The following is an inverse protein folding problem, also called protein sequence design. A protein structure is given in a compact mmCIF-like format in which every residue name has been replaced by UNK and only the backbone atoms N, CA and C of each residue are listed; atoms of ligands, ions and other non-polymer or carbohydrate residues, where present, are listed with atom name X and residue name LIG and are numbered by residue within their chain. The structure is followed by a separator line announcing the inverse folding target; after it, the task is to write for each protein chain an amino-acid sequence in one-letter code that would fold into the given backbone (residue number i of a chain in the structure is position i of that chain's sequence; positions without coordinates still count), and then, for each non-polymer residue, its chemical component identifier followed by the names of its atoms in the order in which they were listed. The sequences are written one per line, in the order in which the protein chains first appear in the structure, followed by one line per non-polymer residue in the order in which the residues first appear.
data_IF_037967779180
#
_entry.id   IF_037967779180
#
_cell.length_a   1.000
_cell.length_b   1.000
_cell.length_c   1.000
_cell.angle_alpha   90.00
_cell.angle_beta   90.00
_cell.angle_gamma   90.00
#
_symmetry.space_group_name_H-M   'P 1'
#
loop_
_entity.id
_entity.type
_entity.pdbx_description
1 polymer ?
#
# COMPACT_ATOMS: atom_id res chain seq x y z
N UNK A 1 -2.11 -20.99 10.13
CA UNK A 1 -2.13 -19.14 9.89
C UNK A 1 -2.08 -19.61 8.50
N UNK A 2 -1.58 -19.88 7.21
CA UNK A 2 -1.77 -20.17 6.23
C UNK A 2 -3.37 -20.22 5.47
N UNK A 3 -3.40 -19.65 5.10
CA UNK A 3 -5.07 -19.70 4.34
C UNK A 3 -6.26 -20.33 5.07
N UNK A 4 -6.08 -20.23 6.47
CA UNK A 4 -7.15 -19.75 7.65
C UNK A 4 -8.11 -18.24 7.57
N UNK A 5 -7.76 -17.61 6.92
CA UNK A 5 -8.61 -16.25 6.94
C UNK A 5 -8.47 -15.82 5.56
N UNK A 6 -9.29 -14.48 5.17
CA UNK A 6 -9.62 -14.31 3.64
C UNK A 6 -9.95 -12.49 3.77
N UNK A 7 -9.38 -12.21 2.99
CA UNK A 7 -9.64 -11.50 2.41
C UNK A 7 -11.57 -11.44 1.83
N UNK A 8 -12.21 -10.98 2.67
CA UNK A 8 -13.69 -11.05 1.97
C UNK A 8 -14.22 -10.59 0.54
N UNK A 9 -14.43 -9.29 0.84
CA UNK A 9 -14.93 -8.18 -0.19
C UNK A 9 -13.53 -6.98 0.29
N UNK A 10 -13.58 -6.13 -1.12
CA UNK A 10 -12.98 -5.35 -1.17
C UNK A 10 -13.65 -4.26 -2.24
N UNK A 11 -13.20 -2.92 -1.81
CA UNK A 11 -14.10 -1.28 -1.84
C UNK A 11 -13.14 -0.44 -1.80
N UNK A 12 -13.25 0.80 -2.74
CA UNK A 12 -13.05 1.57 -3.03
C UNK A 12 -13.65 2.84 -3.16
N UNK A 13 -13.50 3.76 -3.26
CA UNK A 13 -13.98 5.22 -3.87
C UNK A 13 -13.70 5.32 -5.10
N UNK A 14 -14.13 6.31 -6.17
CA UNK A 14 -13.01 6.97 -7.23
C UNK A 14 -11.66 7.42 -6.33
N UNK A 15 -10.52 7.78 -7.25
CA UNK A 15 -9.34 8.45 -6.96
C UNK A 15 -9.64 9.62 -7.35
N UNK A 16 -8.94 11.06 -7.21
CA UNK A 16 -8.87 11.83 -7.59
C UNK A 16 -9.07 13.51 -6.79
N UNK A 17 -9.73 14.42 -7.12
CA UNK A 17 -10.38 15.14 -6.81
C UNK A 17 -11.85 14.97 -6.98
N UNK A 18 -12.09 15.18 -5.19
CA UNK A 18 -13.42 14.87 -4.89
C UNK A 18 -13.98 16.42 -4.03
N UNK A 19 -14.04 17.05 -4.66
CA UNK A 19 -14.52 18.26 -3.66
C UNK A 19 -15.73 18.14 -3.29
N UNK A 20 -16.40 18.79 -1.76
CA UNK A 20 -17.23 18.48 -0.81
C UNK A 20 -17.53 16.85 -0.06
N UNK A 21 -16.33 16.17 -0.58
CA UNK A 21 -16.24 14.80 0.23
C UNK A 21 -15.30 15.00 1.38
N UNK A 22 -16.24 14.18 2.72
CA UNK A 22 -15.47 14.39 3.61
C UNK A 22 -14.41 13.07 3.70
N UNK A 23 -13.85 12.95 4.76
CA UNK A 23 -13.00 11.86 5.36
C UNK A 23 -14.24 10.54 5.35
N UNK A 24 -14.76 10.87 6.64
CA UNK A 24 -16.31 9.93 7.05
C UNK A 24 -16.78 9.53 5.54
N UNK A 25 -17.54 10.21 5.08
CA UNK A 25 -18.18 9.94 3.74
C UNK A 25 -17.44 9.25 2.69
N UNK A 26 -16.19 9.30 3.05
CA UNK A 26 -15.16 8.67 1.35
C UNK A 26 -15.52 7.32 2.47
N UNK A 27 -14.83 7.03 3.60
CA UNK A 27 -14.98 5.90 4.37
C UNK A 27 -15.91 4.94 3.99
N UNK A 28 -17.49 5.67 4.34
CA UNK A 28 -18.68 5.18 4.52
C UNK A 28 -18.84 4.18 2.86
N UNK A 29 -18.51 4.97 1.75
CA UNK A 29 -18.64 4.61 0.74
C UNK A 29 -17.69 3.19 0.90
N UNK A 30 -16.43 3.24 0.95
CA UNK A 30 -15.60 2.48 0.73
C UNK A 30 -16.17 1.32 1.24
N UNK A 31 -16.08 1.44 2.82
CA UNK A 31 -16.92 0.19 3.59
C UNK A 31 -18.18 -0.08 2.69
N UNK A 32 -18.99 0.42 2.18
CA UNK A 32 -20.04 0.04 1.98
C UNK A 32 -19.75 -0.82 0.19
N UNK A 33 -19.08 -0.66 -0.32
CA UNK A 33 -18.41 -0.86 -1.57
C UNK A 33 -17.73 -2.69 -1.19
N UNK A 34 -17.08 -2.76 -0.05
CA UNK A 34 -16.39 -3.85 0.51
C UNK A 34 -17.43 -4.68 0.71
N UNK A 35 -18.72 -4.51 1.37
CA UNK A 35 -19.26 -5.37 2.15
C UNK A 35 -20.55 -5.53 0.72
N UNK A 36 -20.87 -5.32 -0.04
CA UNK A 36 -21.18 -5.34 -1.35
C UNK A 36 -20.54 -6.24 -2.38
N UNK A 37 -18.98 -6.44 -2.30
CA UNK A 37 -18.44 -6.90 -3.02
C UNK A 37 -18.27 -8.29 -2.21
N UNK A 38 -18.11 -8.28 -0.85
CA UNK A 38 -18.37 -9.59 -0.05
C UNK A 38 -20.10 -10.33 -0.41
N UNK A 39 -20.70 -9.42 -0.76
CA UNK A 39 -22.08 -10.12 -0.59
C UNK A 39 -22.88 -10.81 0.58
N UNK A 40 -22.25 -9.68 1.94
CA UNK A 40 -22.80 -9.45 3.07
C UNK A 40 -23.30 -8.18 3.58
N UNK A 41 -24.48 -8.35 4.95
CA UNK A 41 -24.48 -7.06 5.38
C UNK A 41 -24.04 -6.77 6.37
N UNK A 42 -24.14 -5.07 6.25
CA UNK A 42 -23.03 -4.49 7.67
C UNK A 42 -23.56 -5.26 8.97
N UNK A 43 -24.58 -6.47 9.53
CA UNK A 43 -24.42 -6.70 10.85
C UNK A 43 -24.10 -7.68 11.24
N UNK A 44 -22.99 -8.52 9.95
CA UNK A 44 -22.10 -9.70 10.62
C UNK A 44 -20.70 -8.93 11.17
N UNK A 45 -20.95 -7.33 10.83
CA UNK A 45 -19.25 -6.74 11.18
C UNK A 45 -19.72 -6.42 12.83
N UNK A 46 -18.04 -6.86 13.61
CA UNK A 46 -18.25 -7.05 14.75
C UNK A 46 -16.94 -5.96 14.90
N UNK A 47 -15.88 -5.87 13.97
CA UNK A 47 -14.62 -4.90 14.39
C UNK A 47 -14.65 -4.45 13.33
N UNK A 48 -14.18 -2.99 13.79
CA UNK A 48 -13.88 -2.07 12.92
C UNK A 48 -12.05 -1.16 13.10
N UNK A 49 -11.59 -1.55 12.50
CA UNK A 49 -9.89 -1.18 12.41
C UNK A 49 -10.07 0.04 10.97
N UNK A 50 -9.58 1.67 11.89
CA UNK A 50 -9.54 2.66 10.97
C UNK A 50 -8.13 3.35 10.79
N UNK A 51 -7.41 3.67 9.72
CA UNK A 51 -6.16 3.88 9.71
C UNK A 51 -6.94 5.51 9.65
N UNK A 52 -5.75 6.02 10.29
CA UNK A 52 -6.75 7.88 10.71
C UNK A 52 -6.50 8.53 9.71
N UNK A 53 -7.42 9.37 9.19
CA UNK A 53 -6.46 10.79 7.98
C UNK A 53 -5.65 10.99 8.37
N UNK A 54 -4.94 11.18 7.40
CA UNK A 54 -3.32 12.58 7.61
C UNK A 54 -4.12 13.47 7.51
N UNK A 55 -4.74 14.35 6.71
CA UNK A 55 -5.30 15.63 6.38
C UNK A 55 -6.40 16.27 7.46
N UNK A 56 -7.09 15.34 7.83
CA UNK A 56 -7.86 16.02 8.68
C UNK A 56 -8.21 14.92 10.09
N UNK A 57 -7.32 14.72 11.24
CA UNK A 57 -6.40 14.17 11.89
C UNK A 57 -7.56 14.49 12.98
N UNK A 58 -8.68 13.67 13.57
CA UNK A 58 -9.88 13.65 14.86
C UNK A 58 -10.05 12.68 15.80
N UNK A 59 -9.93 13.18 17.10
CA UNK A 59 -9.94 12.24 18.69
C UNK A 59 -10.97 11.20 18.29
N UNK A 60 -11.01 10.36 18.61
CA UNK A 60 -12.24 9.13 18.53
C UNK A 60 -12.61 8.44 17.20
N UNK A 61 -11.66 9.13 15.91
CA UNK A 61 -12.05 9.33 14.26
C UNK A 61 -12.61 7.51 14.19
N UNK A 62 -12.01 6.19 15.09
CA UNK A 62 -12.61 5.14 14.98
C UNK A 62 -14.16 5.09 15.31
N UNK A 63 -14.79 5.98 16.40
CA UNK A 63 -16.05 5.73 17.10
C UNK A 63 -17.09 6.73 16.42
N UNK A 64 -16.59 7.77 15.65
CA UNK A 64 -17.21 9.12 14.89
C UNK A 64 -17.75 7.95 13.50
N UNK A 65 -16.73 7.50 12.93
CA UNK A 65 -17.22 5.90 11.83
C UNK A 65 -17.81 5.06 11.96
N UNK A 66 -17.46 4.74 13.29
CA UNK A 66 -18.66 3.44 13.71
C UNK A 66 -20.22 3.90 13.75
N UNK A 67 -20.45 5.34 14.24
CA UNK A 67 -21.91 6.12 14.49
C UNK A 67 -22.30 6.14 13.18
N UNK A 68 -21.16 6.79 12.07
CA UNK A 68 -21.85 7.22 10.64
C UNK A 68 -22.48 5.78 9.77
N UNK A 69 -21.49 4.81 10.51
CA UNK A 69 -22.18 3.15 9.36
C UNK A 69 -23.33 3.05 10.23
N UNK A 70 -23.87 3.08 11.30
CA UNK A 70 -24.14 2.39 11.84
C UNK A 70 -23.94 1.23 12.68
N UNK A 71 -22.66 1.29 13.42
CA UNK A 71 -22.22 -0.74 13.94
C UNK A 71 -21.93 -0.27 15.19
N UNK A 72 -22.14 -1.14 15.85
CA UNK A 72 -21.37 -1.76 17.11
C UNK A 72 -20.29 -2.21 17.63
N UNK A 73 -18.93 -2.01 16.92
CA UNK A 73 -18.26 -3.21 17.26
C UNK A 73 -17.64 -3.33 18.48
N UNK A 74 -17.49 -4.64 18.39
CA UNK A 74 -16.92 -5.14 19.96
C UNK A 74 -15.09 -4.80 20.13
N UNK A 75 -14.44 -4.70 18.55
CA UNK A 75 -13.31 -4.44 18.89
C UNK A 75 -13.17 -3.35 17.67
N UNK A 76 -12.27 -2.22 17.99
CA UNK A 76 -11.82 -1.37 17.04
C UNK A 76 -10.97 -0.30 17.69
N UNK A 77 -11.08 0.55 16.52
CA UNK A 77 -10.02 1.90 16.59
C UNK A 77 -9.62 2.32 15.49
N UNK A 78 -8.81 3.97 15.87
CA UNK A 78 -7.95 4.85 14.68
C UNK A 78 -6.33 4.42 15.13
N UNK A 79 -5.75 3.45 14.09
CA UNK A 79 -4.43 3.56 14.11
C UNK A 79 -3.78 4.52 13.25
N UNK A 80 -2.63 5.18 13.91
CA UNK A 80 -1.59 5.50 12.82
C UNK A 80 -0.18 4.73 12.91
N UNK A 81 0.31 4.43 11.63
CA UNK A 81 1.34 3.61 11.30
C UNK A 81 1.66 4.77 10.04
N UNK A 82 1.10 6.00 9.59
CA UNK A 82 1.63 5.94 8.15
C UNK A 82 0.62 5.43 7.26
N UNK A 83 1.80 4.91 6.03
CA UNK A 83 0.78 3.97 4.68
C UNK A 83 1.21 2.42 5.42
N UNK A 84 1.95 2.19 6.34
CA UNK A 84 2.05 0.53 6.48
C UNK A 84 1.02 0.29 7.25
N UNK A 85 -0.32 1.31 7.80
CA UNK A 85 -1.17 0.63 8.84
C UNK A 85 -2.22 -0.22 8.11
N UNK A 86 -2.63 -0.12 6.59
CA UNK A 86 -3.64 -1.05 6.27
C UNK A 86 -3.14 -2.35 6.44
N UNK A 87 -1.92 -3.17 5.91
CA UNK A 87 -1.49 -4.04 6.16
C UNK A 87 -1.15 -4.10 7.93
N UNK A 88 -1.07 -3.50 8.14
CA UNK A 88 -0.77 -3.59 10.15
C UNK A 88 -2.03 -3.76 10.52
N UNK A 89 -3.01 -3.53 10.45
CA UNK A 89 -4.74 -3.33 10.80
C UNK A 89 -4.98 -4.84 10.07
N UNK A 90 -5.20 -5.50 8.77
CA UNK A 90 -5.32 -6.14 8.17
C UNK A 90 -4.77 -7.18 9.24
N UNK A 91 -3.35 -7.55 9.78
CA UNK A 91 -2.45 -8.23 10.36
C UNK A 91 -3.25 -8.38 11.93
N UNK A 92 -3.43 -7.43 12.37
CA UNK A 92 -4.39 -7.15 13.69
C UNK A 92 -5.86 -7.29 13.85
N UNK A 93 -6.80 -7.81 12.47
CA UNK A 93 -7.93 -8.33 12.26
C UNK A 93 -7.69 -9.69 11.99
N UNK A 94 -6.59 -9.83 11.96
CA UNK A 94 -6.61 -11.74 11.65
C UNK A 94 -6.36 -11.98 12.91
N UNK A 95 -5.37 -11.63 13.55
CA UNK A 95 -4.88 -12.09 15.18
C UNK A 95 -5.94 -11.60 16.39
N UNK A 96 -6.92 -10.82 15.65
CA UNK A 96 -8.15 -10.68 17.05
C UNK A 96 -9.09 -11.67 16.67
N UNK A 97 -9.32 -12.14 15.40
CA UNK A 97 -10.39 -12.98 15.14
C UNK A 97 -9.45 -14.95 15.47
N UNK A 98 -8.37 -14.75 15.32
CA UNK A 98 -7.63 -16.13 15.95
C UNK A 98 -8.18 -16.32 17.08
N UNK A 99 -8.08 -14.84 18.62
CA UNK A 99 -8.24 -14.84 19.57
C UNK A 99 -9.17 -14.74 20.08
N UNK A 100 -10.47 -15.19 19.09
CA UNK A 100 -11.81 -15.04 19.33
C UNK A 100 -12.57 -13.74 19.62
N UNK A 101 -11.73 -12.53 19.65
CA UNK A 101 -12.16 -11.30 19.89
C UNK A 101 -13.38 -10.81 19.21
N UNK A 102 -13.03 -11.18 17.53
CA UNK A 102 -14.57 -11.24 16.47
C UNK A 102 -14.72 -12.20 15.43
N UNK A 103 -14.95 -11.89 14.67
CA UNK A 103 -15.72 -12.99 13.96
C UNK A 103 -15.29 -12.38 12.23
N UNK A 104 -15.91 -11.30 12.01
CA UNK A 104 -15.82 -10.40 11.23
C UNK A 104 -15.23 -9.41 11.00
N UNK A 105 -14.03 -8.42 10.61
CA UNK A 105 -13.14 -7.40 10.73
C UNK A 105 -13.40 -6.27 9.46
N UNK A 106 -14.00 -5.37 9.37
CA UNK A 106 -13.77 -4.17 8.71
C UNK A 106 -12.58 -3.33 8.99
N UNK A 107 -11.52 -3.39 7.53
CA UNK A 107 -10.29 -2.42 7.66
C UNK A 107 -10.70 -1.55 6.24
N UNK A 108 -10.38 0.09 7.06
CA UNK A 108 -10.50 0.80 5.84
C UNK A 108 -9.78 2.04 6.52
N UNK A 109 -9.48 3.44 5.44
CA UNK A 109 -9.19 4.12 5.23
C UNK A 109 -9.59 5.22 4.33
N UNK A 110 -9.50 6.56 4.95
CA UNK A 110 -10.21 7.39 3.20
C UNK A 110 -8.86 9.06 4.27
N UNK A 111 -9.09 9.90 3.16
CA UNK A 111 -8.65 10.82 3.51
C UNK A 111 -8.60 12.05 1.69
N UNK A 112 -8.78 13.58 2.01
CA UNK A 112 -8.96 14.20 0.98
C UNK A 112 -8.32 15.40 1.22
N UNK A 113 -6.29 14.91 1.27
CA UNK A 113 -5.43 16.29 0.89
C UNK A 113 -5.69 16.95 -0.30
N UNK A 114 -5.88 16.50 -1.24
CA UNK A 114 -6.38 17.11 -2.61
C UNK A 114 -7.07 18.46 -2.98
N UNK A 115 -8.34 18.02 -2.13
CA UNK A 115 -8.95 18.98 -1.69
C UNK A 115 -9.56 19.75 -0.90
N UNK A 116 -9.17 19.03 0.55
CA UNK A 116 -9.46 19.37 1.59
C UNK A 116 -8.40 20.34 2.22
N UNK A 117 -7.32 19.33 2.65
CA UNK A 117 -6.19 20.10 3.03
C UNK A 117 -5.15 19.85 2.66
N UNK A 118 -4.16 20.27 1.66
CA UNK A 118 -3.04 20.48 0.88
C UNK A 118 -2.02 20.31 1.73
N UNK A 119 -1.94 21.21 2.34
CA UNK A 119 -0.53 21.96 3.21
C UNK A 119 -0.21 20.92 3.99
N UNK A 120 -0.76 19.86 4.63
CA UNK A 120 -0.07 18.60 5.49
C UNK A 120 1.01 18.08 4.72
N UNK A 121 1.61 17.92 3.20
CA UNK A 121 2.52 17.49 2.73
C UNK A 121 3.41 18.38 2.63
N UNK A 122 3.11 19.83 2.77
CA UNK A 122 4.33 20.91 2.63
C UNK A 122 4.72 21.55 4.02
N UNK A 123 4.55 20.82 5.06
CA UNK A 123 4.54 21.26 6.52
C UNK A 123 6.11 20.71 7.26
N UNK A 124 6.58 21.24 7.86
CA UNK A 124 7.68 21.43 8.73
C UNK A 124 7.75 19.91 9.46
N UNK A 125 9.11 19.47 9.32
CA UNK A 125 8.80 18.30 10.49
C UNK A 125 9.95 18.13 11.70
N UNK A 126 9.18 17.60 12.67
CA UNK A 126 9.87 17.68 13.66
C UNK A 126 10.92 18.85 14.39
N UNK A 127 11.85 18.58 15.06
CA UNK A 127 12.82 19.32 14.82
C UNK A 127 13.67 20.22 14.35
N UNK A 128 13.82 19.00 12.94
CA UNK A 128 14.96 19.32 12.39
C UNK A 128 14.33 20.45 11.34
N UNK A 129 12.86 20.52 11.42
CA UNK A 129 12.38 22.00 10.86
C UNK A 129 13.34 23.34 10.72
N UNK A 130 14.05 23.54 11.90
CA UNK A 130 14.94 24.89 12.00
C UNK A 130 16.11 24.44 11.06
N UNK A 131 16.88 23.49 10.60
CA UNK A 131 17.40 23.53 9.26
C UNK A 131 17.19 23.31 8.24
N UNK A 132 16.00 23.34 8.02
CA UNK A 132 15.10 23.73 6.95
C UNK A 132 14.90 22.06 6.18
N UNK A 133 14.61 21.07 7.21
CA UNK A 133 13.94 19.92 6.61
C UNK A 133 12.00 20.09 6.47
N UNK A 134 11.70 20.58 4.99
CA UNK A 134 10.49 20.60 4.80
C UNK A 134 10.13 19.15 4.37
N UNK A 135 8.76 18.94 4.44
CA UNK A 135 7.84 17.47 3.35
C UNK A 135 8.30 16.15 4.04
N UNK A 136 7.70 15.42 3.23
CA UNK A 136 8.11 13.95 3.96
C UNK A 136 9.11 14.02 2.19
N UNK A 137 8.89 14.26 1.39
CA UNK A 137 9.85 14.07 0.33
C UNK A 137 11.35 14.23 0.51
N UNK A 138 11.89 15.43 1.65
CA UNK A 138 13.23 15.36 2.03
C UNK A 138 13.77 14.26 2.42
N UNK A 139 13.42 13.74 3.46
CA UNK A 139 13.68 12.53 3.92
C UNK A 139 13.86 11.30 2.91
N UNK A 140 12.97 10.89 2.01
CA UNK A 140 13.18 10.05 0.80
C UNK A 140 14.32 10.64 -0.11
N UNK A 141 14.55 11.77 -0.33
CA UNK A 141 15.61 12.48 -1.02
C UNK A 141 17.39 12.05 -0.74
N UNK A 142 17.29 12.33 1.31
CA UNK A 142 18.06 11.73 1.46
C UNK A 142 18.60 10.40 1.60
N UNK A 143 17.38 9.66 1.65
CA UNK A 143 17.52 8.09 1.70
C UNK A 143 17.89 7.38 0.15
N UNK A 144 17.67 8.26 -1.12
CA UNK A 144 18.38 8.22 -2.24
C UNK A 144 19.24 8.24 -2.36
N UNK A 145 19.57 9.61 -2.01
CA UNK A 145 20.87 10.09 -2.37
C UNK A 145 22.11 9.22 -1.50
N UNK A 146 22.00 8.27 -0.38
CA UNK A 146 22.81 7.70 0.01
C UNK A 146 22.54 6.91 -0.48
N UNK A 147 21.69 6.04 -1.03
CA UNK A 147 21.63 4.73 -2.21
C UNK A 147 22.30 4.69 -3.44
N UNK A 148 22.39 6.01 -3.86
CA UNK A 148 23.14 6.16 -5.04
C UNK A 148 24.81 6.08 -4.82
N UNK A 149 24.63 6.87 -3.81
CA UNK A 149 26.63 7.20 -2.86
C UNK A 149 26.89 5.61 -2.64
N UNK A 150 26.28 4.51 -2.13
CA UNK A 150 27.02 3.31 -1.77
C UNK A 150 27.18 2.54 -2.72
N UNK A 151 25.56 2.19 -3.58
CA UNK A 151 25.31 1.61 -4.43
C UNK A 151 25.37 1.91 -5.51
N UNK A 152 25.45 2.82 -6.18
CA UNK A 152 25.76 3.31 -7.79
C UNK A 152 24.32 3.71 -8.62
N UNK A 153 23.55 3.37 -7.41
CA UNK A 153 22.19 3.58 -8.47
C UNK A 153 21.69 4.99 -8.76
N UNK A 154 21.26 4.76 -10.60
CA UNK A 154 21.24 5.75 -11.21
C UNK A 154 19.94 6.65 -11.47
N UNK A 155 19.67 7.98 -11.77
CA UNK A 155 18.38 8.19 -12.05
C UNK A 155 17.41 7.40 -13.05
N UNK A 156 18.28 6.69 -14.23
CA UNK A 156 17.54 5.84 -15.20
C UNK A 156 17.19 4.54 -14.72
N UNK A 157 17.43 4.05 -13.56
CA UNK A 157 17.05 2.78 -13.00
C UNK A 157 15.68 3.16 -12.34
N UNK A 158 15.70 4.36 -11.74
CA UNK A 158 14.29 5.16 -10.96
C UNK A 158 13.49 5.38 -11.89
N UNK A 159 14.14 5.71 -13.17
CA UNK A 159 13.00 6.05 -14.10
C UNK A 159 12.10 4.62 -14.96
N UNK A 160 13.03 3.87 -15.02
CA UNK A 160 12.17 2.84 -15.57
C UNK A 160 11.25 1.94 -14.20
N UNK A 161 11.02 2.38 -13.22
CA UNK A 161 9.81 2.14 -12.31
C UNK A 161 8.84 2.94 -12.26
N UNK A 162 9.27 4.36 -12.51
CA UNK A 162 8.46 5.52 -13.03
C UNK A 162 7.30 5.12 -14.02
N UNK A 163 8.17 4.70 -15.38
CA UNK A 163 7.92 4.13 -16.70
C UNK A 163 6.68 3.25 -16.50
N UNK A 164 7.32 2.17 -15.99
CA UNK A 164 6.24 0.84 -15.33
C UNK A 164 5.07 1.45 -14.99
N UNK A 165 5.06 1.98 -13.96
CA UNK A 165 3.49 2.32 -13.18
C UNK A 165 3.26 3.09 -14.14
N UNK A 166 3.88 4.31 -14.77
CA UNK A 166 3.02 5.10 -15.42
C UNK A 166 2.45 4.74 -17.28
N UNK A 167 2.76 3.39 -17.24
CA UNK A 167 2.30 2.51 -18.71
C UNK A 167 1.02 1.45 -18.37
N UNK A 168 1.35 1.43 -16.98
CA UNK A 168 0.35 0.62 -16.26
C UNK A 168 -0.77 1.76 -15.77
N UNK A 169 -0.69 2.92 -15.20
CA UNK A 169 -1.55 3.56 -14.77
C UNK A 169 -2.13 4.00 -16.27
N UNK A 170 -2.11 4.43 -17.50
CA UNK A 170 -2.60 4.26 -18.27
C UNK A 170 -3.71 3.61 -18.97
N UNK A 171 -3.09 2.38 -18.58
CA UNK A 171 -3.79 1.37 -19.08
C UNK A 171 -5.43 0.99 -18.06
N UNK A 172 -4.62 1.23 -17.05
CA UNK A 172 -6.16 1.10 -15.75
C UNK A 172 -7.01 2.42 -15.75
N UNK A 173 -8.40 2.12 -16.17
CA UNK A 173 -9.45 3.32 -16.55
C UNK A 173 -9.87 3.99 -15.41
N UNK A 174 -9.31 3.15 -14.28
CA UNK A 174 -9.98 3.60 -12.67
C UNK A 174 -8.66 4.92 -12.31
N UNK A 175 -7.27 4.80 -12.89
CA UNK A 175 -6.18 5.31 -12.14
C UNK A 175 -6.28 6.79 -12.29
N UNK A 176 -6.14 8.04 -11.95
CA UNK A 176 -6.02 9.26 -11.56
C UNK A 176 -5.39 9.76 -12.62
N UNK A 177 -4.10 9.19 -12.45
CA UNK A 177 -3.28 9.83 -13.94
C UNK A 177 -2.75 8.53 -15.04
N UNK A 178 -3.24 8.92 -16.19
CA UNK A 178 -3.84 7.66 -17.10
C UNK A 178 -2.65 8.41 -18.41
N UNK A 179 -1.31 8.94 -18.25
CA UNK A 179 -0.58 9.03 -19.65
C UNK A 179 0.42 8.42 -18.92
N UNK A 180 1.25 7.39 -20.24
CA UNK A 180 2.40 6.94 -20.26
C UNK A 180 3.87 7.82 -20.23
N UNK A 181 4.57 7.19 -20.05
CA UNK A 181 6.25 8.14 -20.67
C UNK A 181 7.43 7.44 -20.56
N UNK A 182 7.94 8.36 -21.85
CA UNK A 182 9.02 7.65 -21.82
C UNK A 182 10.53 7.84 -20.96
N UNK A 183 11.27 6.91 -20.95
CA UNK A 183 12.40 7.32 -19.96
C UNK A 183 13.54 8.91 -20.17
N UNK A 184 13.11 9.21 -21.59
CA UNK A 184 13.74 10.91 -21.77
C UNK A 184 12.76 11.77 -21.46
N UNK A 185 11.30 11.41 -21.20
CA UNK A 185 10.71 12.55 -20.50
C UNK A 185 10.87 12.11 -18.87
N UNK A 186 11.00 11.22 -18.07
CA UNK A 186 11.39 10.90 -17.10
C UNK A 186 12.62 12.01 -16.77
N UNK A 187 13.93 11.68 -17.33
CA UNK A 187 14.72 12.52 -17.25
C UNK A 187 14.57 14.43 -17.48
N UNK A 188 13.60 14.61 -18.49
CA UNK A 188 13.30 15.55 -18.49
C UNK A 188 12.04 16.50 -17.59
N UNK A 189 11.92 15.33 -16.68
CA UNK A 189 11.26 16.03 -15.40
C UNK A 189 11.52 16.99 -14.56
N UNK A 190 11.27 17.92 -14.17
CA UNK A 190 11.17 18.98 -12.98
C UNK A 190 11.94 18.54 -12.03
N UNK A 191 13.35 18.53 -11.46
CA UNK A 191 13.62 18.14 -10.05
C UNK A 191 12.91 19.16 -9.22
N UNK A 192 12.52 18.13 -8.09
CA UNK A 192 11.51 18.51 -6.91
C UNK A 192 12.64 19.17 -5.76
N UNK A 193 12.72 18.11 -5.10
CA UNK A 193 14.15 18.15 -4.38
C UNK A 193 15.17 17.16 -4.34
N UNK A 194 16.28 17.84 -5.32
CA UNK A 194 17.47 17.02 -5.22
C UNK A 194 17.62 15.74 -4.58
N UNK A 195 17.77 14.18 -5.02
CA UNK A 195 17.54 13.57 -6.33
C UNK A 195 16.43 13.29 -6.81
N UNK A 196 15.34 13.64 -6.27
CA UNK A 196 14.61 13.47 -6.61
C UNK A 196 13.13 14.06 -7.77
N UNK A 197 12.83 13.82 -9.23
CA UNK A 197 12.19 14.07 -10.00
C UNK A 197 10.88 14.56 -9.54
N UNK A 198 9.81 15.14 -10.06
CA UNK A 198 8.94 15.19 -9.81
C UNK A 198 8.13 14.14 -10.19
N UNK A 199 8.25 13.16 -11.50
CA UNK A 199 8.11 11.50 -11.44
C UNK A 199 8.85 10.48 -10.68
N UNK A 200 9.61 10.85 -9.73
CA UNK A 200 9.55 9.81 -8.61
C UNK A 200 8.61 10.32 -7.61
N UNK A 201 7.91 10.99 -7.42
CA UNK A 201 7.00 11.48 -6.43
C UNK A 201 5.46 11.03 -6.73
N UNK A 202 5.09 10.32 -5.70
CA UNK A 202 3.52 10.08 -6.00
C UNK A 202 2.69 11.09 -6.09
N UNK A 203 1.25 10.85 -6.37
CA UNK A 203 -0.12 11.93 -6.48
C UNK A 203 -0.49 12.27 -5.39
N UNK A 204 -0.51 12.75 -5.32
CA UNK A 204 -2.13 13.40 -4.63
C UNK A 204 -3.25 13.40 -4.63
N UNK A 205 -4.27 12.72 -4.03
CA UNK A 205 -5.28 11.80 -3.90
C UNK A 205 -6.43 12.07 -2.73
N UNK A 206 -7.45 12.78 -3.27
CA UNK A 206 -8.93 12.03 -2.63
C UNK A 206 -9.22 10.89 -2.63
N UNK A 207 -9.70 10.16 -1.28
CA UNK A 207 -10.51 9.22 -2.07
C UNK A 207 -10.45 7.93 -0.39
N UNK A 208 -11.24 6.60 -0.55
CA UNK A 208 -11.19 6.19 0.49
C UNK A 208 -11.06 4.39 0.12
N UNK A 209 -10.72 3.18 0.80
CA UNK A 209 -10.51 2.04 0.31
C UNK A 209 -10.78 1.47 2.01
N UNK A 210 -11.03 0.29 1.45
CA UNK A 210 -11.78 -0.73 2.73
C UNK A 210 -11.59 -2.27 2.04
N UNK A 211 -11.45 -3.01 2.99
CA UNK A 211 -11.76 -4.38 2.97
C UNK A 211 -12.14 -5.73 4.43
N UNK A 212 -12.86 -6.58 3.91
CA UNK A 212 -13.42 -7.38 4.89
C UNK A 212 -12.91 -8.47 4.90
N UNK A 213 -12.41 -8.62 6.20
CA UNK A 213 -11.26 -9.99 7.01
C UNK A 213 -12.24 -10.63 7.90
N UNK A 214 -12.08 -12.21 7.90
CA UNK A 214 -13.03 -13.26 8.25
C UNK A 214 -12.30 -14.80 8.01
N UNK A 215 -12.53 -15.50 8.97
CA UNK A 215 -11.73 -16.61 8.49
C UNK A 215 -12.56 -17.39 7.58
N UNK A 216 -11.58 -18.41 6.88
CA UNK A 216 -11.87 -19.22 5.63
C UNK A 216 -13.59 -19.85 5.80
N UNK A 217 -13.46 -20.44 6.87
CA UNK A 217 -14.83 -21.14 7.71
C UNK A 217 -16.14 -20.49 7.65
N UNK A 218 -15.63 -18.84 8.01
CA UNK A 218 -16.68 -17.98 8.17
C UNK A 218 -17.65 -17.81 6.56
N UNK A 219 -16.81 -17.45 5.96
CA UNK A 219 -16.76 -17.07 4.82
C UNK A 219 -17.49 -17.92 3.83
N UNK A 220 -17.03 -19.21 4.06
CA UNK A 220 -17.74 -20.05 3.60
C UNK A 220 -19.27 -20.71 3.57
N UNK A 221 -19.15 -20.43 5.30
CA UNK A 221 -20.72 -20.58 5.70
C UNK A 221 -21.85 -19.54 5.51
N UNK A 222 -20.91 -18.28 5.08
CA UNK A 222 -21.85 -16.66 4.56
C UNK A 222 -21.83 -16.99 2.53
N UNK A 223 -21.42 -17.96 2.21
CA UNK A 223 -21.70 -18.41 0.61
C UNK A 223 -20.56 -16.54 0.31
N UNK A 224 -19.61 -16.46 0.56
CA UNK A 224 -18.53 -15.78 0.02
C UNK A 224 -18.22 -15.80 -1.30
N UNK A 225 -18.34 -15.64 -2.59
CA UNK A 225 -18.13 -15.92 -3.62
C UNK A 225 -17.10 -15.74 -3.95
N UNK A 226 -15.82 -15.57 -3.49
CA UNK A 226 -14.72 -15.02 -4.44
C UNK A 226 -13.49 -14.57 -3.10
N UNK A 227 -13.81 -15.09 -1.61
CA UNK A 227 -12.83 -14.86 -0.81
C UNK A 227 -11.11 -15.16 -0.94
N UNK A 228 -10.19 -14.39 -0.81
CA UNK A 228 -8.74 -14.41 -0.96
C UNK A 228 -8.18 -14.85 0.08
N UNK A 229 -7.59 -16.21 0.03
CA UNK A 229 -6.69 -16.39 1.38
C UNK A 229 -5.35 -15.66 1.83
N UNK A 230 -5.42 -15.31 2.97
CA UNK A 230 -3.86 -14.66 3.56
C UNK A 230 -3.09 -15.96 3.69
N UNK A 231 -2.19 -16.16 3.29
CA UNK A 231 -0.75 -17.15 2.93
C UNK A 231 0.37 -16.25 4.59
N UNK A 232 0.32 -15.08 4.31
CA UNK A 232 1.43 -14.86 5.54
C UNK A 232 1.28 -13.12 5.44
N UNK A 233 1.85 -12.20 6.43
CA UNK A 233 1.51 -11.29 7.10
C UNK A 233 3.12 -10.99 7.99
N UNK A 234 3.70 -9.49 7.91
CA UNK A 234 4.56 -9.65 8.73
C UNK A 234 4.51 -7.85 8.98
N UNK A 235 5.54 -7.38 10.05
CA UNK A 235 5.49 -6.09 10.19
C UNK A 235 7.00 -6.05 10.92
N UNK A 236 7.35 -4.60 10.13
CA UNK A 236 9.56 -4.16 10.77
C UNK A 236 8.87 -2.86 10.99
N UNK A 237 9.95 -2.25 11.78
CA UNK A 237 9.56 -0.99 12.53
C UNK A 237 10.86 -0.40 12.96
N UNK A 238 11.83 0.51 12.62
CA UNK A 238 13.33 1.47 12.79
C UNK A 238 12.62 2.53 13.17
N UNK A 239 13.80 3.48 13.99
CA UNK A 239 13.59 4.79 14.66
C UNK A 239 13.16 5.86 13.46
N UNK A 240 12.03 6.65 14.38
CA UNK A 240 11.26 7.56 13.87
C UNK A 240 12.49 8.73 13.30
N UNK A 241 13.80 9.05 14.10
CA UNK A 241 14.71 9.80 13.34
C UNK A 241 15.18 9.32 12.52
N UNK A 242 15.64 9.73 11.15
CA UNK A 242 16.09 9.50 9.70
C UNK A 242 17.62 9.19 10.40
N UNK A 243 18.20 10.58 10.83
CA UNK A 243 19.58 10.40 10.98
C UNK A 243 19.96 9.28 12.38
N UNK A 244 19.28 9.37 13.05
CA UNK A 244 19.28 7.53 14.35
C UNK A 244 19.15 6.61 13.54
N UNK A 245 19.37 6.07 12.43
CA UNK A 245 18.74 5.03 11.89
C UNK A 245 20.10 4.30 11.66
N UNK A 246 20.25 2.87 12.31
CA UNK A 246 21.33 2.29 11.88
C UNK A 246 22.08 2.66 10.47
N UNK A 247 21.33 2.04 9.20
CA UNK A 247 21.12 2.59 7.70
C UNK A 247 20.29 3.40 7.42
N UNK A 248 20.35 4.18 6.30
CA UNK A 248 19.52 4.92 5.22
C UNK A 248 19.00 3.60 3.51
N UNK A 249 19.94 3.00 3.79
CA UNK A 249 19.61 1.66 2.14
C UNK A 249 19.13 0.86 2.49
N UNK A 250 18.90 0.32 4.24
CA UNK A 250 17.84 -0.80 4.27
C UNK A 250 16.00 -0.14 4.52
N UNK A 251 15.32 -0.81 4.00
CA UNK A 251 13.99 -1.05 4.23
C UNK A 251 14.00 -1.83 6.16
N UNK A 252 12.82 -1.92 6.35
CA UNK A 252 12.36 -2.85 7.04
C UNK A 252 11.24 -3.70 6.30
N UNK A 253 11.32 -4.04 5.39
CA UNK A 253 10.93 -5.05 4.35
C UNK A 253 11.83 -6.18 4.52
N UNK A 254 13.15 -6.23 4.50
CA UNK A 254 13.82 -7.47 5.20
C UNK A 254 12.98 -8.12 6.71
N UNK A 255 12.73 -7.19 7.28
CA UNK A 255 12.43 -7.98 8.85
C UNK A 255 11.09 -8.28 8.33
N UNK A 256 9.74 -7.65 8.20
CA UNK A 256 8.49 -7.80 7.49
C UNK A 256 8.47 -8.92 6.74
N UNK A 257 9.04 -9.10 5.67
CA UNK A 257 9.03 -10.08 4.65
C UNK A 257 9.59 -11.10 4.71
N UNK A 258 10.41 -11.45 6.53
CA UNK A 258 10.97 -12.78 6.36
C UNK A 258 9.42 -13.19 7.12
N UNK A 259 9.49 -12.65 8.34
CA UNK A 259 7.71 -13.00 8.91
C UNK A 259 6.76 -13.48 7.91
N UNK A 260 6.15 -12.55 6.96
CA UNK A 260 5.37 -13.12 6.09
C UNK A 260 5.35 -14.47 5.23
N UNK A 261 7.05 -14.42 4.61
CA UNK A 261 7.27 -15.66 3.80
C UNK A 261 7.20 -17.14 4.78
N UNK A 262 7.62 -16.76 6.10
CA UNK A 262 8.04 -17.79 6.85
C UNK A 262 6.48 -18.33 6.99
N UNK A 263 5.27 -17.42 7.67
CA UNK A 263 3.97 -17.63 7.44
C UNK A 263 3.26 -18.33 6.39
N UNK A 264 3.70 -17.77 5.31
CA UNK A 264 3.38 -18.19 3.54
C UNK A 264 4.25 -19.87 3.63
N UNK A 265 5.16 -19.96 3.99
CA UNK A 265 6.17 -20.98 3.66
C UNK A 265 6.19 -20.90 1.89
N UNK A 266 7.04 -20.00 1.72
CA UNK A 266 7.14 -19.38 0.65
C UNK A 266 8.50 -18.45 0.16
N UNK A 267 9.07 -18.50 -0.88
CA UNK A 267 9.97 -17.56 -1.25
C UNK A 267 9.78 -16.31 -1.94
N UNK A 268 10.73 -15.96 -2.22
CA UNK A 268 10.28 -14.40 -3.43
C UNK A 268 10.87 -14.96 -4.50
N UNK A 269 10.83 -15.84 -4.94
CA UNK A 269 11.09 -16.79 -6.31
C UNK A 269 9.84 -17.30 -6.80
N UNK A 270 8.71 -17.64 -5.91
CA UNK A 270 7.54 -18.26 -5.58
C UNK A 270 6.40 -17.42 -5.48
N UNK A 271 6.54 -15.88 -5.97
CA UNK A 271 6.12 -14.60 -6.12
C UNK A 271 5.27 -14.15 -7.93
N UNK A 272 4.40 -14.86 -7.79
CA UNK A 272 3.72 -14.05 -9.71
C UNK A 272 3.78 -12.31 -9.60
N UNK A 273 3.28 -12.11 -8.80
CA UNK A 273 2.82 -10.28 -9.27
C UNK A 273 3.10 -9.56 -7.19
N UNK A 274 3.53 -8.40 -8.00
CA UNK A 274 4.00 -7.47 -6.36
C UNK A 274 3.10 -6.58 -6.84
N UNK A 275 2.65 -5.81 -5.57
CA UNK A 275 2.18 -4.87 -5.04
C UNK A 275 2.75 -3.63 -3.90
N UNK A 276 4.05 -3.45 -4.50
CA UNK A 276 4.74 -2.37 -3.58
C UNK A 276 4.28 -0.85 -3.40
N UNK A 277 4.82 -0.52 -2.27
CA UNK A 277 4.42 0.81 -2.13
C UNK A 277 5.88 1.85 -2.39
N UNK A 278 5.00 2.35 -3.62
CA UNK A 278 5.74 3.20 -4.13
C UNK A 278 5.52 4.65 -3.86
N UNK A 279 5.16 5.40 -3.11
CA UNK A 279 5.29 6.65 -2.61
C UNK A 279 6.82 7.55 -3.46
N UNK A 280 7.68 7.01 -3.49
CA UNK A 280 8.72 7.17 -4.41
C UNK A 280 9.51 5.90 -4.83
N UNK A 281 9.97 6.23 -6.16
CA UNK A 281 10.75 5.41 -7.04
C UNK A 281 11.66 4.33 -6.33
N UNK A 282 12.41 5.16 -5.35
CA UNK A 282 13.61 4.60 -4.70
C UNK A 282 13.06 3.61 -3.51
N UNK A 283 11.62 3.86 -2.75
CA UNK A 283 11.14 3.55 -2.31
C UNK A 283 10.71 1.58 -2.93
N UNK A 284 10.33 1.59 -3.72
CA UNK A 284 10.35 0.33 -4.76
C UNK A 284 11.04 -0.55 -5.11
N UNK A 285 12.04 0.20 -5.37
CA UNK A 285 13.57 -0.17 -5.53
C UNK A 285 14.45 -0.82 -4.18
N UNK A 286 14.23 -0.31 -3.50
CA UNK A 286 15.08 -0.43 -2.00
C UNK A 286 14.14 -1.64 -1.55
N UNK A 287 12.95 -1.74 -1.43
CA UNK A 287 11.77 -3.01 -1.30
C UNK A 287 11.90 -4.32 -1.44
N UNK A 288 12.36 -4.11 -3.32
CA UNK A 288 12.57 -5.04 -3.58
C UNK A 288 13.97 -6.02 -3.48
N UNK A 289 15.09 -5.14 -3.48
CA UNK A 289 16.14 -5.55 -2.25
C UNK A 289 16.06 -6.40 -1.25
N UNK A 290 15.48 -5.78 -0.34
CA UNK A 290 15.15 -6.23 0.99
C UNK A 290 14.22 -7.31 1.29
N UNK A 291 13.25 -7.15 0.46
CA UNK A 291 12.79 -8.64 0.06
C UNK A 291 13.54 -9.70 -0.59
N UNK A 292 14.43 -9.63 -1.04
CA UNK A 292 15.31 -10.65 -1.93
C UNK A 292 14.80 -10.91 -3.52
N UNK A 293 14.22 -10.36 -4.04
CA UNK A 293 14.16 -10.16 -5.58
C UNK A 293 15.36 -10.02 -5.99
N UNK A 294 16.48 -9.70 -5.80
CA UNK A 294 17.65 -9.52 -6.34
C UNK A 294 18.48 -8.96 -5.30
N UNK A 295 20.11 -8.96 -5.32
CA UNK A 295 20.50 -8.51 -4.21
C UNK A 295 20.45 -7.38 -3.87
N UNK A 296 21.21 -6.44 -2.79
CA UNK A 296 20.97 -5.36 -2.09
C UNK A 296 22.11 -4.95 -2.82
N UNK A 297 21.16 -3.34 -3.37
CA UNK A 297 22.33 -2.47 -4.73
C UNK A 297 22.16 -3.03 -6.14
N UNK A 298 21.46 -4.29 -6.06
CA UNK A 298 21.53 -4.63 -7.86
C UNK A 298 19.99 -4.38 -7.93
N UNK A 299 19.45 -3.26 -7.13
CA UNK A 299 17.76 -3.27 -7.76
C UNK A 299 17.75 -2.48 -9.00
N UNK A 300 18.79 -1.69 -9.30
CA UNK A 300 18.44 -1.02 -10.90
C UNK A 300 18.69 -1.69 -12.17
N UNK A 301 19.63 -2.74 -11.96
CA UNK A 301 19.67 -4.38 -13.20
C UNK A 301 18.06 -4.38 -13.05
N UNK A 302 17.73 -4.64 -11.89
CA UNK A 302 16.58 -5.75 -11.48
C UNK A 302 15.45 -5.16 -12.34
N UNK A 303 15.27 -3.60 -12.00
CA UNK A 303 14.04 -2.81 -12.62
C UNK A 303 14.05 -2.70 -14.33
N UNK A 304 15.40 -2.57 -15.04
CA UNK A 304 15.99 -2.61 -16.42
C UNK A 304 14.55 -3.99 -17.16
N UNK A 305 15.18 -3.00 -18.34
CA UNK A 305 14.49 -3.95 -19.70
C UNK A 305 13.06 -4.63 -19.26
N UNK A 306 12.45 -3.61 -18.80
CA UNK A 306 10.90 -4.17 -18.81
C UNK A 306 10.09 -5.03 -18.13
N UNK A 307 11.87 -5.72 -17.43
CA UNK A 307 11.50 -7.09 -16.19
C UNK A 307 10.05 -6.75 -14.91
N UNK A 308 9.78 -5.75 -14.82
CA UNK A 308 8.60 -5.43 -14.06
C UNK A 308 7.61 -5.09 -14.60
N UNK A 309 7.68 -5.14 -16.00
CA UNK A 309 6.20 -4.96 -16.72
C UNK A 309 5.30 -6.02 -16.79
N UNK A 310 3.85 -5.67 -17.34
CA UNK A 310 3.10 -7.32 -17.37
C UNK A 310 3.97 -7.63 -18.72
N UNK A 311 4.30 -8.99 -18.47
CA UNK A 311 4.98 -9.80 -18.96
C UNK A 311 6.42 -9.93 -18.86
N UNK A 312 6.84 -9.37 -18.22
CA UNK A 312 8.44 -9.56 -17.65
C UNK A 312 8.47 -10.47 -16.27
N UNK A 313 9.63 -10.43 -15.67
CA UNK A 313 9.99 -11.57 -14.89
C UNK A 313 8.87 -11.43 -13.48
N UNK A 314 8.76 -10.36 -13.36
CA UNK A 314 7.96 -9.52 -11.77
C UNK A 314 7.49 -8.32 -12.31
N UNK A 315 6.01 -8.64 -12.40
CA UNK A 315 5.05 -7.71 -12.99
C UNK A 315 4.54 -6.80 -11.60
N UNK A 316 5.12 -5.94 -11.54
CA UNK A 316 4.96 -4.81 -10.27
C UNK A 316 3.82 -3.74 -10.66
N UNK A 317 3.02 -3.19 -9.22
CA UNK A 317 1.54 -2.31 -9.21
C UNK A 317 1.34 -1.96 -10.97
N UNK A 318 0.40 -3.35 -10.67
CA UNK A 318 -0.31 -3.64 -12.36
C UNK A 318 -1.80 -2.41 -11.93
N UNK A 319 -2.31 -1.73 -11.34
CA UNK A 319 -2.79 -0.71 -11.13
C UNK A 319 -2.40 0.83 -11.68
N UNK A 320 -1.18 1.02 -11.38
CA UNK A 320 -0.10 2.15 -11.47
C UNK A 320 0.84 2.39 -10.44
N UNK A 321 -0.12 1.51 -9.18
CA UNK A 321 0.75 1.85 -7.77
C UNK A 321 0.30 3.45 -7.18
N UNK A 322 0.68 4.20 -6.55
CA UNK A 322 0.87 5.42 -5.78
C UNK A 322 1.40 6.60 -6.40
N UNK A 323 2.20 6.22 -7.62
CA UNK A 323 3.01 7.20 -8.96
C UNK A 323 1.66 7.24 -9.71
N UNK A 324 0.58 6.46 -10.29
CA UNK A 324 -0.25 6.86 -11.23
C UNK A 324 -1.75 5.83 -10.84
N UNK A 325 -2.20 5.47 -10.03
CA UNK A 325 -3.56 4.99 -10.00
C UNK A 325 -3.70 5.94 -8.79
N UNK A 326 -3.53 6.27 -7.62
CA UNK A 326 -3.88 7.07 -6.73
C UNK A 326 -2.61 7.40 -5.22
N UNK A 327 -2.90 8.88 -5.08
CA UNK A 327 -1.78 9.17 -4.34
C UNK A 327 -2.40 8.17 -2.89
N UNK A 328 -2.99 7.49 -2.51
CA UNK A 328 -4.16 6.98 -1.48
C UNK A 328 -2.70 6.03 -0.69
N UNK A 329 -2.40 6.24 0.35
CA UNK A 329 -1.58 5.56 1.41
C UNK A 329 -2.08 3.89 1.20
N UNK A 330 -1.40 2.77 0.37
CA UNK A 330 -1.29 1.39 0.47
C UNK A 330 -2.35 0.38 0.56
N UNK A 331 -3.85 0.74 0.82
CA UNK A 331 -5.09 0.20 0.94
C UNK A 331 -5.24 -0.60 -0.78
N UNK A 332 -5.12 0.38 -1.44
CA UNK A 332 -5.15 -0.01 -3.36
C UNK A 332 -4.44 -0.88 -3.76
N UNK A 333 -3.36 -1.29 -3.13
CA UNK A 333 -2.13 -2.36 -3.20
C UNK A 333 -2.66 -3.60 -2.86
N UNK A 334 -3.54 -3.59 -1.65
CA UNK A 334 -4.13 -5.01 -1.23
C UNK A 334 -4.86 -5.07 -2.10
N UNK A 335 -6.16 -4.31 -2.34
CA UNK A 335 -6.87 -4.31 -3.54
C UNK A 335 -7.09 -4.84 -5.20
N UNK A 336 -5.89 -4.10 -5.50
CA UNK A 336 -5.24 -4.79 -6.71
C UNK A 336 -4.52 -6.60 -6.29
N UNK A 337 -3.82 -6.44 -5.12
CA UNK A 337 -3.56 -8.06 -5.02
C UNK A 337 -4.82 -8.45 -5.12
N UNK A 338 -5.66 -8.55 -4.16
CA UNK A 338 -7.08 -9.34 -4.37
C UNK A 338 -7.51 -9.64 -6.12
N UNK A 339 -7.64 -8.62 -6.61
CA UNK A 339 -8.15 -8.26 -8.32
C UNK A 339 -7.17 -9.50 -8.95
N UNK A 340 -6.09 -9.37 -8.83
CA UNK A 340 -4.84 -10.10 -9.84
C UNK A 340 -4.91 -11.65 -9.07
N UNK A 341 -5.47 -12.06 -7.76
CA UNK A 341 -5.76 -13.71 -7.48
C UNK A 341 -7.29 -13.94 -7.73
N UNK A 342 -8.36 -12.78 -7.89
CA UNK A 342 -9.70 -13.64 -8.68
C UNK A 342 -9.76 -13.45 -10.06
N UNK A 343 -8.67 -12.75 -10.74
CA UNK A 343 -8.50 -13.02 -12.29
C UNK A 343 -9.18 -12.06 -12.66
N UNK A 344 -9.77 -10.44 -12.31
CA UNK A 344 -10.23 -9.55 -12.14
C UNK A 344 -9.36 -7.81 -12.69
N UNK A 345 -8.22 -8.13 -12.54
CA UNK A 345 -7.35 -6.91 -12.16
C UNK A 345 -7.48 -6.19 -14.21
N UNK A 346 -7.53 -4.84 -13.80
CA UNK A 346 -7.77 -4.32 -15.61
C UNK A 346 -6.67 -5.04 -16.10
N UNK A 347 -5.19 -5.15 -15.96
CA UNK A 347 -4.04 -5.58 -16.36
C UNK A 347 -3.83 -6.79 -15.53
N UNK A 348 -4.50 -7.92 -16.18
CA UNK A 348 -4.39 -8.98 -15.47
C UNK A 348 -3.05 -9.80 -15.95
N UNK A 349 -2.46 -10.22 -14.73
CA UNK A 349 -0.77 -10.94 -14.84
C UNK A 349 -1.80 -12.81 -15.18
N UNK A 350 -0.90 -13.21 -16.50
CA UNK A 350 -1.81 -14.61 -16.70
C UNK A 350 -1.26 -15.49 -15.79
N UNK A 351 -1.81 -16.77 -14.76
CA UNK A 351 -1.72 -17.16 -14.07
C UNK A 351 -1.32 -16.96 -12.67
N UNK A 352 -1.43 -15.54 -12.38
CA UNK A 352 -1.44 -15.29 -11.08
C UNK A 352 -1.90 -15.84 -9.87
N UNK A 353 -1.08 -16.60 -8.94
CA UNK A 353 -1.59 -17.68 -7.60
C UNK A 353 -1.41 -16.57 -6.83
N UNK A 354 -0.01 -16.31 -6.73
CA UNK A 354 0.77 -15.55 -5.66
C UNK A 354 1.26 -14.18 -5.98
N UNK A 355 0.21 -13.18 -4.57
CA UNK A 355 0.81 -11.91 -4.63
C UNK A 355 1.48 -11.23 -3.50
N UNK A 356 2.24 -10.75 -3.65
CA UNK A 356 3.66 -9.97 -2.50
C UNK A 356 2.77 -8.35 -2.36
N UNK A 357 2.18 -8.06 -1.33
CA UNK A 357 1.65 -6.11 -0.98
C UNK A 357 2.67 -5.84 -0.09
N UNK A 358 3.43 -4.69 -0.32
CA UNK A 358 3.83 -3.80 0.68
C UNK A 358 2.91 -2.37 1.02
N UNK A 359 3.12 -2.35 2.32
CA UNK A 359 2.56 -0.76 2.67
C UNK A 359 3.97 -0.69 3.35
N UNK A 360 4.30 1.01 3.66
CA UNK A 360 5.45 1.95 4.30
C UNK A 360 4.81 3.02 5.06
N UNK A 361 5.41 3.03 5.96
CA UNK A 361 4.87 4.24 6.59
C UNK A 361 5.99 4.98 6.85
N UNK A 362 5.67 6.51 6.69
CA UNK A 362 6.21 7.81 6.97
C UNK A 362 7.88 8.17 6.25
N UNK A 363 8.55 8.11 6.23
CA UNK A 363 9.81 8.11 5.87
C UNK A 363 11.05 6.94 5.58
N UNK A 364 10.38 5.53 5.28
CA UNK A 364 10.11 4.22 5.87
C UNK A 364 11.01 3.73 7.54
N UNK A 365 9.77 3.94 8.09
CA UNK A 365 10.13 4.34 9.66
C UNK A 365 9.31 2.44 9.79
N UNK A 366 8.18 2.60 9.44
CA UNK A 366 7.01 1.30 9.65
C UNK A 366 6.88 0.68 8.21
N UNK A 367 7.27 -0.52 8.10
CA UNK A 367 7.05 -1.52 6.76
C UNK A 367 6.29 -2.68 7.42
N UNK A 368 4.73 -3.16 6.33
CA UNK A 368 4.14 -4.21 6.66
C UNK A 368 3.79 -4.77 5.03
N UNK A 369 4.00 -6.33 5.40
CA UNK A 369 4.34 -7.26 4.02
C UNK A 369 2.36 -7.88 4.49
N UNK A 370 1.82 -8.33 3.71
CA UNK A 370 1.10 -9.20 2.70
C UNK A 370 1.30 -10.19 1.50
N UNK A 371 1.38 -11.42 1.95
CA UNK A 371 1.06 -12.39 1.22
C UNK A 371 -0.36 -13.18 0.82
N UNK A 372 -0.87 -12.59 -0.23
CA UNK A 372 -2.40 -13.37 -0.63
C UNK A 372 -2.11 -14.68 -1.60
N UNK A 373 -2.94 -15.31 -1.95
CA UNK A 373 -2.75 -16.34 -3.00
C UNK A 373 -4.19 -17.13 -3.08
N UNK A 374 -3.97 -17.65 -4.31
CA UNK A 374 -5.57 -18.26 -4.84
C UNK A 374 -5.78 -19.59 -4.38
N UNK A 375 -5.19 -20.34 -3.77
CA UNK A 375 -5.48 -21.22 -2.86
C UNK A 375 -4.71 -20.91 -1.81
N UNK A 376 -5.14 -22.00 -0.23
CA UNK A 376 -4.47 -22.08 0.86
C UNK A 376 -3.39 -22.23 0.91
#
# INVERSE_FOLDING_TARGET
MRGKYVIAGIGHTRYGKLPGRSTVSLNVEACRNALADANIGKDIIDALFVKVPTSAREFMYGQKLAEAMGLRPRLGGAWDQGGAANIALISQAVMAIEAGQCEAALVCYADNPRTGNRAVYARPRGDDAVYGWFSTAAGYAMIQRRHMIEHGTRPEDLGAIAKACRRHGAANPGAQLRAAISLDDYMASPMQIDPLRRDDCCLVSDGGAAVVVMSAARARALGVPNAVPILGFGQGQTSWEVAQRPTLTSTEAAVSGRTAFAMAGLAPKDIDVAQLYDCFTITALMTLEDYGFCKKGEGGRFVADGRIEIGGDLPLNTSGGLLSETGMPGMQLVIEAVRQIRGQAALQVPGADTCLVSNQGGTMHTHSTLILGSQP
#
